data_IF_157472996718
#
_entry.id   IF_157472996718
#
_cell.length_a   1.000
_cell.length_b   1.000
_cell.length_c   1.000
_cell.angle_alpha   90.00
_cell.angle_beta   90.00
_cell.angle_gamma   90.00
#
_symmetry.space_group_name_H-M   'P 1'
#
loop_
_entity.id
_entity.type
_entity.pdbx_description
1 polymer ?
#
# COMPACT_ATOMS: atom_id res chain seq x y z
N UNK A 1 1.03 18.17 7.67
CA UNK A 1 -0.12 17.25 6.83
C UNK A 1 0.38 15.78 6.75
N UNK A 2 -0.14 14.69 7.28
CA UNK A 2 -1.66 14.53 7.88
C UNK A 2 -1.61 12.60 7.26
N UNK A 3 -2.86 12.21 7.09
CA UNK A 3 -2.67 10.95 6.97
C UNK A 3 -3.27 10.66 5.74
N UNK A 4 -2.69 10.40 4.91
CA UNK A 4 -3.00 10.39 3.19
C UNK A 4 -4.22 9.24 2.42
N UNK A 5 -4.08 7.89 3.08
CA UNK A 5 -4.93 7.02 3.12
C UNK A 5 -5.24 6.50 4.39
N UNK A 6 -6.62 5.44 4.74
CA UNK A 6 -6.62 4.66 5.81
C UNK A 6 -8.12 3.99 5.42
N UNK A 7 -7.98 2.56 5.95
CA UNK A 7 -8.84 1.80 5.44
C UNK A 7 -9.35 1.14 7.03
N UNK A 8 -10.39 0.99 7.39
CA UNK A 8 -10.72 -0.06 8.95
C UNK A 8 -11.95 -0.84 7.89
N UNK A 9 -11.10 -1.86 8.61
CA UNK A 9 -11.59 -3.79 7.81
C UNK A 9 -11.98 -4.06 9.15
N UNK A 10 -13.20 -4.65 9.24
CA UNK A 10 -13.84 -6.13 9.92
C UNK A 10 -13.16 -7.12 9.77
N UNK A 11 -12.37 -7.94 10.80
CA UNK A 11 -11.56 -8.69 11.09
C UNK A 11 -10.40 -8.76 10.37
N UNK A 12 -9.82 -10.15 10.10
CA UNK A 12 -8.21 -10.20 9.79
C UNK A 12 -7.89 -9.37 8.22
N UNK A 13 -6.95 -8.42 8.32
CA UNK A 13 -6.30 -8.26 7.00
C UNK A 13 -5.12 -8.82 6.13
N UNK A 14 -5.46 -9.37 4.71
CA UNK A 14 -4.73 -9.97 4.58
C UNK A 14 -4.51 -9.90 2.84
N UNK A 15 -3.83 -10.80 2.36
CA UNK A 15 -2.83 -10.23 0.90
C UNK A 15 -3.45 -9.33 -0.09
N UNK A 16 -5.04 -10.05 -0.40
CA UNK A 16 -5.90 -9.45 -1.13
C UNK A 16 -6.51 -7.85 -0.75
N UNK A 17 -6.82 -7.57 0.63
CA UNK A 17 -6.95 -6.75 1.18
C UNK A 17 -6.18 -5.53 1.60
N UNK A 18 -4.18 -5.94 1.67
CA UNK A 18 -3.96 -5.13 1.72
C UNK A 18 -3.01 -4.51 0.08
N UNK A 19 -3.56 -5.59 -0.89
CA UNK A 19 -3.43 -5.08 -2.24
C UNK A 19 -4.16 -3.95 -2.79
N UNK A 20 -5.28 -4.14 -2.25
CA UNK A 20 -6.10 -2.73 -2.48
C UNK A 20 -6.35 -1.60 -2.06
N UNK A 21 -5.62 -1.76 -0.65
CA UNK A 21 -5.04 -1.01 0.40
C UNK A 21 -4.11 -0.04 -0.81
N UNK A 22 -2.63 -0.83 -0.95
CA UNK A 22 -1.83 -0.14 -1.93
C UNK A 22 -2.29 0.41 -3.31
N UNK A 23 -3.09 -0.12 -4.04
CA UNK A 23 -3.59 0.69 -5.24
C UNK A 23 -4.19 1.90 -4.87
N UNK A 24 -4.58 1.99 -3.99
CA UNK A 24 -5.68 3.20 -3.66
C UNK A 24 -4.51 4.30 -2.65
N UNK A 25 -3.64 3.93 -2.15
CA UNK A 25 -2.60 4.90 -1.55
C UNK A 25 -1.98 5.65 -2.97
N UNK A 26 -1.60 4.60 -3.58
CA UNK A 26 -0.71 5.28 -4.75
C UNK A 26 -1.96 5.57 -5.52
N UNK A 27 -3.02 5.44 -5.70
CA UNK A 27 -3.36 6.71 -6.82
C UNK A 27 -3.68 8.14 -5.99
N UNK A 28 -3.58 8.48 -4.38
CA UNK A 28 -3.86 9.83 -3.81
C UNK A 28 -2.23 10.45 -3.16
N UNK A 29 -0.57 9.04 -3.98
CA UNK A 29 0.54 9.72 -3.80
C UNK A 29 0.52 10.51 -5.16
N UNK A 30 0.29 12.19 -4.84
CA UNK A 30 0.82 13.18 -5.79
C UNK A 30 2.40 13.52 -5.53
N UNK A 31 3.31 13.86 -6.80
CA UNK A 31 3.46 12.97 -8.16
C UNK A 31 3.49 11.56 -7.51
N UNK A 32 3.33 10.18 -8.18
CA UNK A 32 3.14 8.82 -8.35
C UNK A 32 3.09 8.61 -9.50
N UNK A 33 3.67 7.76 -9.83
CA UNK A 33 5.44 7.44 -9.71
C UNK A 33 6.36 8.56 -10.27
N UNK A 34 7.19 9.13 -9.41
CA UNK A 34 7.80 10.02 -9.47
C UNK A 34 9.06 9.64 -9.01
N UNK A 35 10.28 10.55 -8.98
CA UNK A 35 11.43 10.19 -8.39
C UNK A 35 11.37 9.98 -6.78
N UNK A 36 12.19 9.32 -6.17
CA UNK A 36 12.29 9.26 -4.70
C UNK A 36 10.66 9.25 -3.98
N UNK A 37 9.78 8.74 -4.18
CA UNK A 37 8.38 8.07 -4.02
C UNK A 37 9.04 6.61 -3.04
N UNK A 38 9.22 6.77 -1.61
CA UNK A 38 9.28 5.52 -1.19
C UNK A 38 8.12 5.32 -0.17
N UNK A 39 8.22 4.31 -0.13
CA UNK A 39 6.86 3.36 0.53
C UNK A 39 7.60 2.74 2.00
N UNK A 40 7.70 3.24 3.12
CA UNK A 40 7.99 2.22 3.92
C UNK A 40 7.42 1.62 5.05
N UNK A 41 7.15 0.41 5.29
CA UNK A 41 6.23 -0.85 5.87
C UNK A 41 7.24 -1.72 6.83
N UNK A 42 6.80 -2.59 7.69
CA UNK A 42 7.09 -3.55 8.70
C UNK A 42 7.20 -4.45 8.29
N UNK A 43 8.00 -5.77 8.00
CA UNK A 43 8.30 -6.86 7.34
C UNK A 43 7.38 -8.12 7.61
N UNK A 44 6.22 -7.70 6.96
CA UNK A 44 5.03 -8.71 7.34
C UNK A 44 5.18 -9.27 5.89
N UNK A 45 4.52 -10.91 5.83
CA UNK A 45 4.54 -11.84 4.92
C UNK A 45 4.15 -11.29 3.98
N UNK A 46 2.70 -10.76 4.13
CA UNK A 46 1.61 -10.48 2.99
C UNK A 46 2.23 -9.22 2.24
N UNK A 47 3.29 -8.48 2.78
CA UNK A 47 3.59 -7.35 1.72
C UNK A 47 4.88 -8.17 0.65
N UNK A 48 5.44 -9.95 0.64
CA UNK A 48 5.90 -9.55 -0.65
C UNK A 48 5.33 -10.68 -1.34
N UNK A 49 4.02 -10.68 -1.00
CA UNK A 49 3.70 -11.12 -2.54
C UNK A 49 3.41 -10.76 -4.06
N UNK A 50 4.04 -11.17 -4.90
CA UNK A 50 4.26 -10.77 -6.33
C UNK A 50 3.48 -9.73 -6.78
N UNK A 51 2.27 -9.86 -6.73
CA UNK A 51 1.34 -8.97 -7.03
C UNK A 51 1.42 -7.45 -5.78
N UNK A 52 2.13 -7.38 -5.42
CA UNK A 52 2.71 -6.05 -4.11
C UNK A 52 3.43 -5.49 -5.01
N UNK A 53 4.47 -6.36 -4.96
CA UNK A 53 5.92 -5.81 -5.88
C UNK A 53 5.93 -5.52 -6.94
N UNK A 54 4.61 -6.02 -7.75
CA UNK A 54 4.64 -5.60 -9.38
C UNK A 54 3.89 -4.43 -9.31
N UNK A 55 3.23 -3.87 -8.23
CA UNK A 55 2.56 -2.07 -7.96
C UNK A 55 3.59 -1.42 -7.66
N UNK A 56 4.97 -1.22 -6.92
CA UNK A 56 5.58 -0.69 -6.11
C UNK A 56 6.87 -0.77 -6.33
#
# INVERSE_FOLDING_TARGET
DGILHCDVVEGSFCGNTFKQFIERLLDNMQPFPAANSVIIMDNCSIHKHSDIQDLI
#
